data_IF_478062182934
#
_entry.id   IF_478062182934
#
_cell.length_a   1.000
_cell.length_b   1.000
_cell.length_c   1.000
_cell.angle_alpha   90.00
_cell.angle_beta   90.00
_cell.angle_gamma   90.00
#
_symmetry.space_group_name_H-M   'P 1'
#
loop_
_entity.id
_entity.type
_entity.pdbx_description
1 polymer ?
#
# COMPACT_ATOMS: atom_id res chain seq x y z
N UNK A 1 24.79 9.55 5.28
CA UNK A 1 25.87 9.58 4.81
C UNK A 1 26.41 9.25 3.04
N UNK A 2 27.42 9.72 2.67
CA UNK A 2 27.78 8.89 1.64
C UNK A 2 29.22 9.55 1.45
N UNK A 3 30.08 8.58 0.48
CA UNK A 3 31.22 8.90 0.20
C UNK A 3 31.70 8.09 -1.13
N UNK A 4 32.20 8.33 -2.03
CA UNK A 4 32.97 7.80 -3.43
C UNK A 4 31.78 6.75 -3.64
N UNK A 5 30.45 7.22 -4.45
CA UNK A 5 29.10 6.69 -4.87
C UNK A 5 28.71 5.96 -4.12
N UNK A 6 28.93 5.59 -2.76
CA UNK A 6 28.27 4.59 -1.69
C UNK A 6 27.62 6.02 -0.62
N UNK A 7 26.14 5.54 -0.79
CA UNK A 7 25.41 6.28 0.72
C UNK A 7 24.76 5.60 1.34
N UNK A 8 24.41 5.82 2.71
CA UNK A 8 23.41 5.49 3.35
C UNK A 8 22.49 6.36 4.46
N UNK A 9 21.13 6.33 4.11
CA UNK A 9 20.21 6.62 4.49
C UNK A 9 19.19 5.88 5.73
N UNK A 10 19.03 6.61 6.96
CA UNK A 10 17.98 5.38 7.45
C UNK A 10 16.88 5.56 7.59
N UNK A 11 15.59 5.25 7.31
CA UNK A 11 14.30 5.52 7.28
C UNK A 11 14.00 6.09 8.19
N UNK A 12 13.60 7.24 8.33
CA UNK A 12 12.49 8.02 9.58
C UNK A 12 10.72 7.57 9.31
N UNK A 13 10.33 6.92 10.11
CA UNK A 13 8.75 6.89 10.10
C UNK A 13 7.85 7.57 10.75
N UNK A 14 8.88 8.58 11.43
CA UNK A 14 7.70 10.06 11.89
C UNK A 14 7.52 8.85 13.03
N UNK A 15 5.74 9.66 13.35
CA UNK A 15 5.18 9.03 14.18
C UNK A 15 4.27 7.93 14.32
N UNK A 16 4.66 7.23 13.08
CA UNK A 16 3.87 5.98 12.99
C UNK A 16 4.82 5.02 13.90
N UNK A 17 4.17 4.88 15.34
CA UNK A 17 4.41 3.55 16.56
C UNK A 17 4.36 2.59 16.26
N UNK A 18 3.88 2.34 14.94
CA UNK A 18 3.75 0.78 14.68
C UNK A 18 4.71 0.46 13.22
N UNK A 19 5.45 1.33 12.71
CA UNK A 19 6.40 1.37 11.65
C UNK A 19 7.54 0.31 11.93
N UNK A 20 7.42 -1.48 11.78
CA UNK A 20 8.03 -1.97 12.10
C UNK A 20 10.11 -1.64 11.14
N UNK A 21 9.49 -0.86 9.87
CA UNK A 21 10.82 -0.43 9.23
C UNK A 21 11.49 0.41 9.49
N UNK A 22 10.99 1.57 10.51
CA UNK A 22 11.30 2.29 10.92
C UNK A 22 12.53 2.57 11.56
N UNK A 23 13.79 3.12 11.11
CA UNK A 23 15.44 2.59 11.96
C UNK A 23 16.13 1.68 10.66
N UNK A 24 15.64 1.50 9.79
CA UNK A 24 16.25 0.64 8.99
C UNK A 24 17.01 1.06 7.73
N UNK A 25 18.26 0.84 7.72
CA UNK A 25 19.36 1.62 6.79
C UNK A 25 18.82 0.81 5.23
N UNK A 26 19.05 2.01 4.24
CA UNK A 26 18.79 2.17 3.28
C UNK A 26 20.58 2.23 2.70
N UNK A 27 21.16 1.67 1.77
CA UNK A 27 22.46 1.79 1.08
C UNK A 27 22.05 1.89 -0.53
N UNK A 28 22.69 2.57 -1.26
CA UNK A 28 22.97 2.73 -2.29
C UNK A 28 24.21 3.20 -3.14
N UNK A 29 24.77 2.05 -3.87
CA UNK A 29 25.88 2.26 -5.02
C UNK A 29 25.99 2.14 -6.31
N UNK A 30 25.99 3.63 -6.50
CA UNK A 30 26.55 4.08 -7.45
C UNK A 30 28.02 4.15 -8.53
N UNK A 31 27.67 3.66 -9.93
CA UNK A 31 29.00 3.44 -10.93
C UNK A 31 28.41 4.37 -12.11
N UNK A 32 29.46 4.80 -12.53
CA UNK A 32 29.08 5.99 -13.73
C UNK A 32 28.87 5.22 -14.85
N UNK A 33 28.16 4.96 -15.75
CA UNK A 33 27.50 4.08 -16.63
C UNK A 33 27.54 4.92 -18.12
N UNK A 34 26.95 4.38 -19.08
CA UNK A 34 26.71 5.18 -20.39
C UNK A 34 25.20 5.16 -20.61
N UNK A 35 24.45 4.22 -19.49
CA UNK A 35 23.11 4.38 -19.26
C UNK A 35 22.58 4.16 -17.35
N UNK A 36 21.41 4.83 -17.86
CA UNK A 36 21.08 4.79 -16.10
C UNK A 36 20.33 3.67 -15.72
N UNK A 37 20.33 2.99 -15.23
CA UNK A 37 20.45 1.68 -14.72
C UNK A 37 20.00 1.72 -13.47
N UNK A 38 19.30 0.53 -12.11
CA UNK A 38 18.74 0.53 -10.99
C UNK A 38 18.94 -1.08 -10.61
N UNK A 39 19.54 -1.60 -10.28
CA UNK A 39 19.40 -2.70 -9.68
C UNK A 39 19.13 -3.22 -8.14
N UNK A 40 18.76 -4.39 -8.23
CA UNK A 40 18.20 -4.69 -6.48
C UNK A 40 19.70 -5.19 -6.33
N UNK A 41 20.23 -5.18 -4.93
CA UNK A 41 21.02 -5.71 -4.01
C UNK A 41 20.71 -6.54 -2.68
N UNK A 42 20.99 -7.03 -1.78
CA UNK A 42 20.79 -7.59 -0.73
C UNK A 42 18.97 -7.01 0.34
N UNK A 43 18.47 -8.32 0.48
CA UNK A 43 17.66 -7.44 1.19
C UNK A 43 16.22 -6.84 0.28
N UNK A 44 16.06 -6.53 -0.83
CA UNK A 44 15.66 -6.25 -1.70
C UNK A 44 14.85 -8.02 -1.85
N UNK A 45 13.54 -7.31 -1.97
CA UNK A 45 12.83 -8.30 -2.05
C UNK A 45 12.38 -8.91 -3.41
N UNK A 46 11.74 -9.96 -4.09
CA UNK A 46 11.60 -10.77 -5.56
C UNK A 46 10.30 -11.27 -5.26
N UNK A 47 9.02 -10.87 -5.78
CA UNK A 47 8.18 -10.58 -6.41
C UNK A 47 7.98 -12.50 -6.97
N UNK A 48 7.36 -13.41 -5.91
CA UNK A 48 7.05 -15.10 -6.58
C UNK A 48 5.47 -15.30 -6.74
N UNK A 49 4.57 -14.64 -6.73
CA UNK A 49 2.54 -14.46 -6.89
C UNK A 49 2.62 -13.31 -7.73
N UNK A 50 1.55 -13.49 -8.46
CA UNK A 50 0.57 -12.06 -9.18
C UNK A 50 0.33 -11.32 -8.13
N UNK A 51 -0.51 -10.16 -8.78
CA UNK A 51 -1.32 -9.40 -8.05
C UNK A 51 -0.46 -8.51 -6.61
N UNK A 52 0.80 -8.27 -6.95
CA UNK A 52 1.78 -7.58 -5.93
C UNK A 52 2.27 -6.35 -6.74
N UNK A 53 3.26 -5.92 -6.44
CA UNK A 53 3.70 -4.63 -6.24
C UNK A 53 4.46 -4.24 -7.54
N UNK A 54 4.70 -5.47 -8.57
CA UNK A 54 5.83 -5.79 -9.19
C UNK A 54 5.47 -7.30 -10.19
N UNK A 55 5.54 -7.28 -11.21
CA UNK A 55 5.68 -8.97 -12.19
C UNK A 55 6.46 -10.03 -10.84
N UNK A 56 5.90 -11.31 -11.21
CA UNK A 56 6.65 -12.22 -10.87
C UNK A 56 8.16 -12.32 -11.00
N UNK A 57 8.96 -12.78 -10.25
CA UNK A 57 10.74 -12.96 -10.80
C UNK A 57 11.57 -11.32 -10.69
N UNK A 58 10.75 -10.16 -10.36
CA UNK A 58 10.92 -9.05 -10.51
C UNK A 58 11.20 -8.66 -9.11
N UNK A 59 12.38 -7.62 -9.10
CA UNK A 59 11.81 -6.70 -7.19
C UNK A 59 10.68 -6.16 -6.77
N UNK A 60 10.58 -6.62 -5.64
CA UNK A 60 9.46 -5.90 -4.83
C UNK A 60 9.33 -4.51 -4.66
N UNK A 61 9.79 -3.61 -5.62
CA UNK A 61 9.83 -1.92 -6.25
C UNK A 61 8.68 -1.75 -6.87
N UNK A 62 7.87 -0.86 -6.09
CA UNK A 62 6.46 -0.18 -6.62
C UNK A 62 6.65 0.08 -7.52
N UNK A 63 5.87 0.60 -8.59
CA UNK A 63 5.98 1.62 -9.85
C UNK A 63 6.24 3.22 -9.07
N UNK A 64 5.37 3.63 -7.93
CA UNK A 64 5.91 4.73 -8.04
C UNK A 64 7.19 5.36 -6.67
N UNK A 65 7.32 3.76 -6.46
CA UNK A 65 9.06 3.93 -5.87
C UNK A 65 9.59 3.67 -7.10
N UNK A 66 9.75 3.51 -7.81
CA UNK A 66 10.70 3.38 -9.13
C UNK A 66 11.08 4.33 -9.87
N UNK A 67 9.76 5.51 -9.85
CA UNK A 67 9.40 6.66 -10.63
C UNK A 67 10.53 7.21 -9.74
N UNK A 68 10.01 7.54 -8.55
CA UNK A 68 10.83 8.13 -7.29
C UNK A 68 12.30 8.31 -7.27
N UNK A 69 12.53 7.48 -7.34
CA UNK A 69 14.07 6.87 -7.08
C UNK A 69 14.58 7.01 -8.65
N UNK A 70 14.41 6.77 -9.73
CA UNK A 70 14.80 7.47 -10.83
C UNK A 70 14.83 9.05 -11.29
N UNK A 71 14.13 9.61 -10.49
CA UNK A 71 14.33 10.67 -10.26
C UNK A 71 15.09 11.50 -9.41
N UNK A 72 15.11 11.19 -8.42
CA UNK A 72 16.61 11.35 -7.71
C UNK A 72 17.87 11.15 -8.39
N UNK A 73 18.01 9.88 -9.63
CA UNK A 73 18.89 9.27 -9.93
C UNK A 73 19.34 10.80 -10.95
N UNK A 74 18.34 11.00 -11.84
CA UNK A 74 18.30 12.10 -12.47
C UNK A 74 18.79 13.30 -12.31
N UNK A 75 18.50 13.73 -11.46
CA UNK A 75 19.02 14.95 -10.03
C UNK A 75 20.05 14.64 -9.68
N UNK A 76 20.87 13.41 -9.03
CA UNK A 76 22.51 13.03 -8.82
C UNK A 76 23.16 13.31 -10.01
N UNK A 77 22.51 12.65 -11.43
CA UNK A 77 23.76 12.58 -11.84
C UNK A 77 23.39 13.72 -12.88
N UNK A 78 22.89 15.37 -13.06
CA UNK A 78 22.82 16.08 -13.12
C UNK A 78 23.76 16.81 -11.99
N UNK A 79 23.80 16.90 -11.00
CA UNK A 79 24.69 17.60 -9.87
C UNK A 79 26.11 17.34 -10.07
N UNK A 80 26.65 15.67 -10.86
CA UNK A 80 27.72 15.44 -10.93
C UNK A 80 28.40 15.25 -12.25
N UNK A 81 27.27 16.04 -12.91
CA UNK A 81 28.12 16.53 -14.52
C UNK A 81 28.14 14.73 -14.91
N UNK A 82 27.24 13.56 -14.81
CA UNK A 82 27.52 12.17 -15.18
C UNK A 82 25.95 12.36 -16.29
N UNK A 83 26.46 11.43 -17.48
CA UNK A 83 25.70 11.03 -18.33
C UNK A 83 24.87 10.02 -17.97
N UNK A 84 25.08 9.18 -17.61
CA UNK A 84 24.73 7.80 -16.63
C UNK A 84 25.22 6.99 -15.09
N UNK A 85 24.71 6.71 -14.74
CA UNK A 85 24.90 5.37 -13.47
C UNK A 85 23.83 4.04 -13.53
N UNK A 86 24.78 3.32 -13.07
CA UNK A 86 24.04 2.04 -12.26
C UNK A 86 24.04 2.36 -10.83
N UNK A 87 22.63 2.62 -10.04
CA UNK A 87 23.15 2.25 -8.88
C UNK A 87 22.55 0.88 -8.52
N UNK A 88 22.53 0.08 -7.65
CA UNK A 88 22.35 -0.88 -6.71
C UNK A 88 21.88 -0.34 -5.54
N UNK A 89 20.87 -0.97 -5.47
CA UNK A 89 20.24 -0.30 -4.06
C UNK A 89 19.73 -1.83 -2.95
N UNK A 90 20.21 -1.32 -1.61
CA UNK A 90 20.33 -2.53 -0.97
C UNK A 90 19.64 -2.05 0.56
N UNK A 91 19.32 -3.23 1.00
CA UNK A 91 18.60 -2.97 2.84
C UNK A 91 19.05 -3.62 3.60
N UNK A 92 20.38 -3.52 3.94
CA UNK A 92 21.28 -4.77 4.62
C UNK A 92 20.68 -5.44 5.45
N UNK A 93 19.81 -4.95 6.35
CA UNK A 93 18.54 -5.93 7.18
C UNK A 93 17.49 -6.28 7.18
N UNK A 94 17.09 -6.35 5.65
CA UNK A 94 16.00 -6.46 4.61
C UNK A 94 15.50 -7.94 4.86
N UNK A 95 16.55 -9.01 4.90
CA UNK A 95 16.22 -9.91 4.85
C UNK A 95 15.62 -10.96 5.81
N UNK A 96 16.26 -10.42 7.59
CA UNK A 96 15.59 -10.13 8.99
C UNK A 96 14.69 -9.56 8.99
N UNK A 97 14.27 -8.07 8.70
CA UNK A 97 13.36 -7.81 8.67
C UNK A 97 11.63 -7.93 8.14
N UNK A 98 12.41 -8.71 6.85
CA UNK A 98 11.30 -9.07 5.63
C UNK A 98 10.20 -10.25 6.53
N UNK A 99 11.16 -11.00 7.39
CA UNK A 99 10.15 -12.31 8.21
C UNK A 99 9.89 -11.91 8.78
N UNK A 100 9.65 -10.69 9.79
CA UNK A 100 8.44 -9.97 10.56
C UNK A 100 7.72 -8.96 10.37
N UNK A 101 7.56 -9.04 8.88
CA UNK A 101 6.36 -8.26 7.81
C UNK A 101 5.67 -9.20 7.15
N UNK A 102 4.12 -8.68 6.25
CA UNK A 102 3.40 -10.11 5.27
C UNK A 102 4.57 -10.23 4.56
N UNK A 103 5.33 -9.80 3.88
CA UNK A 103 6.04 -10.28 2.82
C UNK A 103 6.03 -11.73 2.58
N UNK A 104 6.19 -12.84 3.43
CA UNK A 104 6.84 -14.18 3.13
C UNK A 104 4.86 -14.67 2.86
N UNK A 105 4.23 -14.29 3.46
CA UNK A 105 2.94 -14.52 3.42
C UNK A 105 2.38 -14.17 2.26
N UNK A 106 2.76 -12.94 1.30
CA UNK A 106 1.96 -12.72 0.40
C UNK A 106 3.11 -13.04 -0.45
N UNK A 107 3.94 -13.77 -0.43
CA UNK A 107 4.93 -13.72 -1.82
C UNK A 107 6.18 -13.32 -2.11
N UNK A 108 6.41 -12.54 -1.18
CA UNK A 108 7.74 -11.57 -1.37
C UNK A 108 8.81 -12.30 -0.55
N UNK A 109 10.01 -12.65 -1.45
CA UNK A 109 10.69 -13.74 -0.54
C UNK A 109 12.27 -12.80 -0.64
N UNK A 110 13.31 -12.82 -0.08
CA UNK A 110 14.65 -12.60 -0.08
C UNK A 110 14.51 -11.02 0.90
N UNK A 111 13.46 -10.58 0.92
CA UNK A 111 13.93 -8.87 1.36
C UNK A 111 12.63 -8.52 1.41
N UNK A 112 12.53 -7.33 2.04
CA UNK A 112 11.76 -6.23 2.18
C UNK A 112 11.11 -5.47 0.75
N UNK A 113 10.04 -5.05 0.90
CA UNK A 113 9.19 -4.34 0.11
C UNK A 113 9.46 -3.53 -0.66
N UNK A 114 9.86 -2.10 -1.32
CA UNK A 114 10.25 -0.95 -1.51
C UNK A 114 8.95 -0.33 -1.95
N UNK A 115 8.34 0.08 -1.28
CA UNK A 115 6.78 0.69 -1.24
C UNK A 115 6.28 1.97 -0.93
N UNK A 116 5.44 2.85 -1.84
CA UNK A 116 5.63 4.50 -1.20
C UNK A 116 5.18 5.15 -2.35
N UNK A 117 3.52 5.38 -2.18
CA UNK A 117 2.93 5.98 -3.05
C UNK A 117 3.00 7.83 -3.31
N UNK A 118 3.42 8.57 -2.07
CA UNK A 118 4.09 9.73 -2.00
C UNK A 118 5.32 9.99 -1.47
N UNK A 119 6.18 8.93 -1.39
CA UNK A 119 7.30 9.17 -0.67
C UNK A 119 7.01 9.99 0.85
N UNK A 120 6.23 9.97 1.75
CA UNK A 120 5.69 10.26 3.08
C UNK A 120 5.61 9.04 3.62
N UNK A 121 5.87 9.03 5.39
CA UNK A 121 5.00 7.99 6.08
C UNK A 121 4.17 8.69 6.46
N UNK A 122 2.55 8.06 7.12
CA UNK A 122 1.68 8.17 7.45
C UNK A 122 1.78 8.10 8.74
N UNK A 123 1.29 9.20 9.67
CA UNK A 123 1.59 9.18 11.42
C UNK A 123 1.01 8.27 11.82
N UNK A 124 0.76 6.68 11.61
CA UNK A 124 -0.40 6.41 12.43
C UNK A 124 0.28 6.13 13.65
N UNK A 125 -0.73 6.52 14.30
CA UNK A 125 -0.75 6.30 16.18
C UNK A 125 -2.05 6.69 16.55
N UNK A 126 -2.10 6.14 17.60
CA UNK A 126 -3.43 6.27 18.45
C UNK A 126 -4.44 7.27 18.58
N UNK A 127 -4.04 8.77 18.54
CA UNK A 127 -4.71 10.23 18.33
C UNK A 127 -5.01 9.85 17.31
N UNK A 128 -4.57 9.57 15.98
CA UNK A 128 -5.02 9.73 14.44
C UNK A 128 -6.17 8.76 14.32
N UNK A 129 -6.29 7.93 15.10
CA UNK A 129 -7.81 7.33 15.08
C UNK A 129 -8.50 7.89 15.70
N UNK A 130 -8.73 9.17 17.21
CA UNK A 130 -9.68 10.44 17.54
C UNK A 130 -9.90 11.40 16.96
N UNK A 131 -9.04 11.77 15.73
CA UNK A 131 -9.43 12.65 14.87
C UNK A 131 -10.26 12.26 13.55
N UNK A 132 -9.31 11.06 12.75
CA UNK A 132 -10.52 10.33 12.10
C UNK A 132 -12.13 10.00 12.85
N UNK A 133 -12.26 9.50 13.99
CA UNK A 133 -13.76 9.19 14.38
C UNK A 133 -14.13 10.48 14.33
N UNK A 134 -13.74 11.47 14.98
CA UNK A 134 -14.22 12.85 14.94
C UNK A 134 -14.73 13.53 13.88
N UNK A 135 -14.14 13.32 12.61
CA UNK A 135 -14.42 13.53 11.45
C UNK A 135 -15.45 12.48 10.87
N UNK A 136 -16.23 11.36 10.79
CA UNK A 136 -16.64 10.53 10.73
C UNK A 136 -17.65 10.70 11.31
N UNK A 137 -17.84 11.46 12.85
CA UNK A 137 -18.80 11.58 13.35
C UNK A 137 -19.53 12.49 13.20
N UNK A 138 -18.93 13.97 12.90
CA UNK A 138 -19.62 15.44 12.88
C UNK A 138 -20.18 15.12 11.35
N UNK A 139 -19.72 14.82 10.40
CA UNK A 139 -19.84 14.39 8.93
C UNK A 139 -21.50 13.98 8.39
N UNK A 140 -22.40 14.55 7.97
CA UNK A 140 -23.78 13.98 7.72
C UNK A 140 -23.44 13.17 6.11
N UNK A 141 -22.59 13.79 5.24
CA UNK A 141 -22.20 12.88 4.36
C UNK A 141 -20.85 12.37 4.38
N UNK A 142 -20.29 11.56 4.72
CA UNK A 142 -19.45 10.86 5.11
C UNK A 142 -18.62 9.62 3.65
N UNK A 143 -17.34 9.75 3.17
CA UNK A 143 -16.89 8.04 2.38
C UNK A 143 -15.86 8.02 3.25
N UNK A 144 -15.65 6.87 4.02
CA UNK A 144 -14.18 6.18 4.29
C UNK A 144 -13.49 5.34 3.47
N UNK A 145 -12.40 5.30 3.62
CA UNK A 145 -11.25 4.43 2.60
C UNK A 145 -10.27 4.39 3.39
N UNK A 146 -9.94 3.06 2.97
CA UNK A 146 -8.47 1.81 3.41
C UNK A 146 -7.75 2.72 2.84
N UNK A 147 -7.08 2.97 1.84
CA UNK A 147 -5.96 3.49 1.36
C UNK A 147 -6.12 5.21 0.38
N UNK A 148 -4.97 5.20 -0.15
CA UNK A 148 -4.61 6.54 -0.99
C UNK A 148 -5.52 6.02 -2.77
N UNK A 149 -5.42 5.02 -2.69
CA UNK A 149 -6.60 4.86 -4.13
C UNK A 149 -7.74 5.11 -3.74
N UNK A 150 -8.56 4.27 -2.90
CA UNK A 150 -9.64 4.61 -2.50
C UNK A 150 -10.09 6.07 -2.16
N UNK A 151 -9.12 6.76 -1.54
CA UNK A 151 -9.23 8.14 -1.19
C UNK A 151 -9.88 9.29 -2.56
N UNK A 152 -8.71 8.79 -3.38
CA UNK A 152 -8.61 9.56 -4.32
C UNK A 152 -9.67 9.43 -5.44
N UNK A 153 -10.33 8.10 -5.09
CA UNK A 153 -11.44 7.99 -6.49
C UNK A 153 -13.01 7.99 -5.16
N UNK A 154 -12.42 8.13 -4.06
CA UNK A 154 -13.56 8.42 -3.18
C UNK A 154 -14.03 10.03 -3.37
N UNK A 155 -13.14 10.94 -3.69
CA UNK A 155 -13.42 12.28 -3.91
C UNK A 155 -13.86 12.35 -5.15
N UNK A 156 -13.78 11.43 -5.96
CA UNK A 156 -14.20 11.73 -7.81
C UNK A 156 -15.84 11.25 -7.81
N UNK A 157 -15.97 10.06 -6.84
CA UNK A 157 -17.11 9.00 -7.40
C UNK A 157 -18.32 10.04 -6.10
N UNK A 158 -17.86 10.48 -4.79
CA UNK A 158 -18.41 10.53 -3.43
C UNK A 158 -18.05 12.63 -3.85
N UNK A 159 -18.44 13.39 -4.35
CA UNK A 159 -17.99 14.78 -4.13
C UNK A 159 -18.52 15.49 -3.30
N UNK A 160 -19.65 14.87 -3.13
CA UNK A 160 -20.32 15.95 -1.66
C UNK A 160 -20.43 14.93 -0.50
N UNK A 161 -18.99 13.87 -0.29
CA UNK A 161 -18.87 13.32 0.85
C UNK A 161 -17.34 14.13 1.02
N UNK A 162 -17.59 13.79 2.55
CA UNK A 162 -16.31 14.22 3.16
C UNK A 162 -15.49 13.04 3.12
N UNK A 163 -14.25 12.81 2.49
CA UNK A 163 -13.70 11.61 2.44
C UNK A 163 -12.20 11.45 3.80
N UNK A 164 -12.62 10.62 4.29
CA UNK A 164 -11.53 10.09 5.03
C UNK A 164 -11.50 8.67 5.05
N UNK A 165 -9.71 8.96 4.92
CA UNK A 165 -8.64 8.03 5.44
C UNK A 165 -8.45 7.10 7.02
N UNK A 166 -9.21 6.03 6.70
CA UNK A 166 -9.52 5.16 8.00
C UNK A 166 -8.53 4.07 8.04
N UNK A 167 -7.79 3.74 6.95
CA UNK A 167 -6.10 2.92 6.64
C UNK A 167 -6.97 1.46 7.15
N UNK A 168 -6.44 0.66 8.00
CA UNK A 168 -6.72 -1.22 8.73
C UNK A 168 -7.84 -0.79 9.78
N UNK A 169 -7.88 0.18 10.31
CA UNK A 169 -9.17 0.23 11.66
C UNK A 169 -10.24 0.65 11.36
N UNK A 170 -10.73 -0.80 10.25
CA UNK A 170 -12.31 -0.66 9.91
C UNK A 170 -13.44 -1.31 11.15
N UNK A 171 -12.38 -1.44 12.47
CA UNK A 171 -13.49 -2.34 13.29
C UNK A 171 -13.70 -0.98 14.32
N UNK A 172 -13.51 0.26 13.74
CA UNK A 172 -13.47 1.60 14.60
C UNK A 172 -14.16 2.09 13.97
N UNK A 173 -14.48 1.69 12.52
CA UNK A 173 -16.21 2.29 12.00
C UNK A 173 -17.80 2.34 12.70
N UNK A 174 -17.47 3.38 12.68
CA UNK A 174 -19.05 3.69 13.96
C UNK A 174 -19.93 4.88 13.12
N UNK A 175 -20.77 4.58 11.99
CA UNK A 175 -21.28 5.75 11.21
C UNK A 175 -22.62 6.14 12.07
N UNK A 176 -23.85 6.69 12.15
CA UNK A 176 -24.82 6.99 12.68
C UNK A 176 -26.02 5.99 11.47
N UNK A 177 -26.97 6.06 11.94
CA UNK A 177 -28.18 5.51 11.07
C UNK A 177 -28.51 6.29 9.73
N UNK A 178 -28.63 7.41 10.47
CA UNK A 178 -29.25 8.54 9.36
C UNK A 178 -28.22 9.47 8.28
N UNK A 179 -26.56 9.00 8.74
CA UNK A 179 -26.11 9.56 8.19
C UNK A 179 -25.78 9.10 6.37
N UNK A 180 -25.92 9.63 5.78
CA UNK A 180 -25.14 8.77 4.17
C UNK A 180 -23.55 8.75 3.83
N UNK A 181 -23.33 7.50 4.36
CA UNK A 181 -22.09 6.66 4.47
C UNK A 181 -21.99 5.61 3.64
N UNK A 182 -20.68 6.11 3.16
CA UNK A 182 -20.02 5.11 2.52
C UNK A 182 -18.66 4.44 3.37
N UNK A 183 -18.60 3.22 2.29
CA UNK A 183 -17.06 2.60 2.56
C UNK A 183 -16.64 2.24 1.15
N UNK A 184 -15.71 3.10 0.86
CA UNK A 184 -14.96 2.77 -0.72
C UNK A 184 -13.73 2.93 -0.51
N UNK A 185 -13.29 1.47 -1.52
CA UNK A 185 -11.60 1.42 -1.84
C UNK A 185 -11.56 -0.16 -2.35
N UNK A 186 -10.50 -0.27 -2.68
CA UNK A 186 -10.03 -1.97 -2.72
C UNK A 186 -10.31 -2.94 -2.19
N UNK A 187 -10.73 -4.10 -3.11
CA UNK A 187 -11.64 -5.08 -1.95
C UNK A 187 -10.68 -5.91 -1.24
N UNK A 188 -9.45 -5.62 -1.08
CA UNK A 188 -8.15 -6.21 -0.55
C UNK A 188 -8.48 -6.34 1.31
N UNK A 189 -8.57 -5.16 1.70
CA UNK A 189 -8.46 -4.85 2.88
C UNK A 189 -10.26 -4.88 3.38
N UNK A 190 -11.00 -4.35 2.50
CA UNK A 190 -12.55 -4.10 3.07
C UNK A 190 -12.89 -6.05 3.27
N UNK A 191 -12.87 -6.51 2.09
CA UNK A 191 -13.35 -7.92 2.25
C UNK A 191 -12.66 -8.91 3.30
N UNK A 192 -11.39 -8.60 3.11
CA UNK A 192 -10.51 -9.48 4.16
C UNK A 192 -10.66 -9.24 6.47
N UNK A 193 -11.42 -7.41 6.20
CA UNK A 193 -12.16 -7.23 7.22
C UNK A 193 -13.11 -7.68 7.88
N UNK A 194 -14.24 -7.91 6.61
CA UNK A 194 -15.44 -8.45 6.68
C UNK A 194 -15.57 -10.43 6.68
N UNK A 195 -14.46 -10.68 6.49
CA UNK A 195 -14.34 -12.12 6.11
C UNK A 195 -12.74 -12.60 6.68
N UNK A 196 -12.20 -12.43 7.52
CA UNK A 196 -10.57 -12.74 7.70
C UNK A 196 -9.90 -14.02 6.99
N UNK A 197 -11.47 -15.15 6.53
CA UNK A 197 -10.99 -16.70 6.06
C UNK A 197 -11.03 -16.65 4.66
N UNK A 198 -11.92 -15.36 4.30
CA UNK A 198 -11.82 -15.26 2.89
C UNK A 198 -10.97 -15.99 1.68
N UNK A 199 -9.57 -16.47 1.63
CA UNK A 199 -8.63 -17.26 0.90
C UNK A 199 -8.84 -18.36 1.46
N UNK A 200 -9.32 -18.63 2.52
CA UNK A 200 -9.11 -19.88 2.42
C UNK A 200 -9.98 -21.09 1.66
N UNK A 201 -9.28 -22.04 0.93
CA UNK A 201 -9.65 -23.50 0.39
C UNK A 201 -9.65 -22.36 -1.37
N UNK A 202 -9.89 -21.36 -1.42
CA UNK A 202 -9.89 -20.93 -2.55
C UNK A 202 -8.25 -20.72 -3.82
N UNK A 203 -7.17 -21.02 -3.20
CA UNK A 203 -6.29 -21.02 -3.81
C UNK A 203 -5.36 -20.23 -4.66
N UNK A 204 -5.88 -18.88 -3.95
CA UNK A 204 -5.53 -17.17 -4.14
C UNK A 204 -4.78 -16.96 -2.66
N UNK A 205 -4.00 -16.31 -3.26
CA UNK A 205 -2.72 -15.87 -2.44
C UNK A 205 -3.27 -14.46 -1.81
N UNK A 206 -4.19 -13.53 -2.54
CA UNK A 206 -4.49 -12.03 -2.16
C UNK A 206 -6.01 -12.09 -2.73
N UNK A 207 -6.87 -11.29 -1.81
CA UNK A 207 -8.13 -11.04 -2.43
C UNK A 207 -7.68 -10.02 -3.68
N UNK A 208 -6.82 -9.40 -4.05
CA UNK A 208 -6.68 -8.81 -5.22
C UNK A 208 -6.79 -9.38 -6.61
N UNK A 209 -5.80 -10.62 -5.86
CA UNK A 209 -5.39 -11.93 -7.18
C UNK A 209 -6.62 -12.26 -7.68
N UNK A 210 -7.49 -12.61 -6.40
CA UNK A 210 -8.64 -13.70 -6.68
C UNK A 210 -9.92 -12.52 -7.54
N UNK A 211 -9.86 -11.28 -6.72
CA UNK A 211 -11.17 -10.49 -7.78
C UNK A 211 -10.76 -9.94 -9.28
N UNK A 212 -9.45 -10.15 -9.37
CA UNK A 212 -8.74 -10.04 -10.66
C UNK A 212 -8.66 -10.99 -11.64
N UNK A 213 -8.54 -12.54 -11.02
CA UNK A 213 -8.68 -13.36 -11.80
C UNK A 213 -10.22 -14.32 -11.96
N UNK A 214 -10.51 -14.03 -11.15
CA UNK A 214 -11.82 -14.43 -11.05
C UNK A 214 -13.11 -13.78 -10.03
N UNK A 215 -13.56 -12.50 -10.69
CA UNK A 215 -14.08 -11.91 -10.51
C UNK A 215 -15.42 -11.96 -9.40
N UNK A 216 -16.16 -12.95 -10.04
CA UNK A 216 -17.23 -13.98 -9.61
C UNK A 216 -17.09 -15.00 -8.69
N UNK A 217 -16.21 -15.24 -8.12
CA UNK A 217 -15.47 -15.85 -6.88
C UNK A 217 -16.94 -16.06 -5.93
N UNK A 218 -17.21 -17.23 -5.34
CA UNK A 218 -18.42 -16.54 -4.20
C UNK A 218 -17.88 -15.99 -2.89
N UNK A 219 -16.68 -16.21 -2.76
CA UNK A 219 -15.91 -15.85 -1.77
C UNK A 219 -16.00 -14.66 -1.48
N UNK A 220 -15.56 -13.47 -2.85
CA UNK A 220 -16.09 -12.08 -2.75
C UNK A 220 -17.36 -11.74 -2.62
N UNK A 221 -18.89 -12.99 -3.17
CA UNK A 221 -19.87 -12.12 -3.10
C UNK A 221 -20.57 -12.15 -1.51
N UNK A 222 -19.63 -13.27 -0.56
CA UNK A 222 -19.99 -13.73 0.92
C UNK A 222 -19.21 -12.78 1.52
N UNK A 223 -17.86 -12.29 1.26
CA UNK A 223 -17.18 -11.18 2.02
C UNK A 223 -17.95 -9.91 1.72
N UNK A 224 -18.53 -9.76 0.82
CA UNK A 224 -19.47 -8.29 0.73
C UNK A 224 -20.48 -8.30 1.14
N UNK A 225 -21.21 -8.94 1.21
CA UNK A 225 -22.33 -9.74 2.33
C UNK A 225 -22.37 -9.49 3.55
N UNK A 226 -20.81 -9.99 4.41
CA UNK A 226 -20.43 -9.51 5.45
C UNK A 226 -19.92 -8.43 6.17
N UNK A 227 -19.35 -7.73 5.01
CA UNK A 227 -19.28 -6.67 5.50
C UNK A 227 -20.35 -5.73 5.31
N UNK A 228 -21.34 -5.99 4.82
CA UNK A 228 -22.69 -5.10 4.81
C UNK A 228 -23.44 -5.85 5.78
N UNK A 229 -23.34 -6.76 6.49
CA UNK A 229 -23.95 -6.52 8.15
C UNK A 229 -23.41 -6.12 8.75
N UNK A 230 -21.81 -6.07 8.58
CA UNK A 230 -21.28 -5.65 9.80
C UNK A 230 -21.62 -3.66 9.77
N UNK A 231 -22.49 -3.01 8.34
CA UNK A 231 -22.46 -1.84 8.52
C UNK A 231 -23.60 -1.80 7.74
N UNK A 232 -24.83 -2.39 8.61
CA UNK A 232 -26.16 -2.24 7.47
C UNK A 232 -26.82 -0.79 7.13
N UNK A 233 -26.11 0.38 7.69
CA UNK A 233 -26.78 1.50 7.00
C UNK A 233 -25.28 2.04 6.02
N UNK A 234 -24.42 1.58 5.67
CA UNK A 234 -23.31 2.23 4.99
C UNK A 234 -23.34 1.41 3.84
N UNK A 235 -23.37 2.38 2.58
CA UNK A 235 -23.11 1.72 1.14
C UNK A 235 -21.71 1.20 1.18
N UNK A 236 -21.08 -0.26 1.03
CA UNK A 236 -20.14 -0.61 1.07
C UNK A 236 -19.54 -0.60 -0.83
N UNK A 237 -18.76 0.40 -1.44
CA UNK A 237 -18.29 0.15 -2.78
C UNK A 237 -17.05 -0.08 -3.10
N UNK A 238 -16.90 -1.35 -3.83
CA UNK A 238 -15.35 -1.71 -3.85
C UNK A 238 -14.57 -1.10 -5.46
N UNK A 239 -13.70 -0.98 -5.27
CA UNK A 239 -12.88 -0.40 -6.82
C UNK A 239 -12.52 -1.17 -7.02
N UNK A 240 -11.83 -1.21 -8.48
CA UNK A 240 -10.55 -1.34 -9.62
C UNK A 240 -9.49 0.03 -9.16
N UNK A 241 -8.14 -0.88 -9.60
CA UNK A 241 -7.41 -0.03 -9.10
C UNK A 241 -7.50 1.08 -10.11
N UNK A 242 -8.34 1.23 -11.53
CA UNK A 242 -8.36 2.32 -12.42
C UNK A 242 -9.65 3.23 -12.35
N UNK A 243 -10.62 2.80 -11.18
CA UNK A 243 -11.07 3.67 -10.19
C UNK A 243 -12.70 2.96 -11.02
N UNK A 244 -12.93 2.23 -11.76
CA UNK A 244 -14.39 1.45 -11.94
C UNK A 244 -15.10 0.74 -10.98
N UNK A 245 -15.96 0.84 -10.84
CA UNK A 245 -16.70 0.03 -9.73
C UNK A 245 -17.04 -1.25 -10.00
N UNK A 246 -16.21 -2.34 -8.87
CA UNK A 246 -16.15 -3.71 -9.34
C UNK A 246 -17.01 -4.24 -8.27
N UNK A 247 -17.65 -3.76 -7.29
CA UNK A 247 -19.01 -4.42 -6.24
C UNK A 247 -19.75 -3.36 -5.79
N UNK A 248 -21.20 -3.71 -5.20
CA UNK A 248 -21.86 -2.86 -4.18
C UNK A 248 -22.38 -3.56 -3.66
N UNK A 249 -22.82 -3.16 -2.66
CA UNK A 249 -24.13 -3.50 -1.53
C UNK A 249 -24.24 -2.16 -0.37
#
# INVERSE_FOLDING_TARGET
QGHDGWCRAVKDGGDHQFDITHGLEIEARARAAPETGMVPGPGIGVVARGGLCAARGKPAISRSAREQIREAMEEGLKEAGLEGAVVELCIPRGLEAARQTLNPRVGVHEGLSVLGSTGFVEPWNEHMGQDVAQGLVDAERVVATTGRVGLRFSRILFPRHQAVLVGSHLDRLHFRAEQDSVLCGLPGLILKWALPEVLEGTGYATVAEMAEREPDHPALARALERAKRALPHTRIVLINRDGSIFMEA
#
